data_IF_685862198089
#
_entry.id   IF_685862198089
#
_cell.length_a   1.000
_cell.length_b   1.000
_cell.length_c   1.000
_cell.angle_alpha   90.00
_cell.angle_beta   90.00
_cell.angle_gamma   90.00
#
_symmetry.space_group_name_H-M   'P 1'
#
loop_
_entity.id
_entity.type
_entity.pdbx_description
1 polymer ?
#
# COMPACT_ATOMS: atom_id res chain seq x y z
N UNK A 1 19.15 18.02 13.42
CA UNK A 1 18.30 17.14 14.32
C UNK A 1 17.61 16.31 13.78
N UNK A 2 17.05 16.32 12.40
CA UNK A 2 17.06 15.41 11.69
C UNK A 2 17.53 13.85 11.11
N UNK A 3 18.59 13.85 11.34
CA UNK A 3 19.76 12.85 10.74
C UNK A 3 19.48 11.87 12.06
N UNK A 4 18.77 11.55 13.28
CA UNK A 4 18.87 11.19 14.71
C UNK A 4 17.87 9.87 14.38
N UNK A 5 17.11 10.52 13.91
CA UNK A 5 15.58 9.88 13.40
C UNK A 5 15.42 8.32 12.67
N UNK A 6 16.59 8.75 11.82
CA UNK A 6 17.12 7.48 10.42
C UNK A 6 17.66 6.21 10.91
N UNK A 7 18.56 6.15 12.02
CA UNK A 7 18.98 5.09 12.88
C UNK A 7 18.56 4.05 13.59
N UNK A 8 17.14 3.78 13.56
CA UNK A 8 16.59 3.10 14.61
C UNK A 8 16.02 1.95 14.06
N UNK A 9 15.38 1.63 13.10
CA UNK A 9 15.10 0.56 12.22
C UNK A 9 15.87 -0.40 11.22
N UNK A 10 16.85 0.09 11.13
CA UNK A 10 17.66 -0.98 10.19
C UNK A 10 17.45 -2.17 10.28
N UNK A 11 17.09 -3.72 10.18
CA UNK A 11 16.89 -4.71 10.72
C UNK A 11 17.89 -5.88 9.62
N UNK A 12 18.87 -6.59 9.94
CA UNK A 12 19.27 -7.37 8.52
C UNK A 12 18.25 -9.01 8.91
N UNK A 13 17.97 -9.25 7.80
CA UNK A 13 17.12 -10.28 8.03
C UNK A 13 17.76 -11.17 6.76
N UNK A 14 17.58 -12.96 6.79
CA UNK A 14 17.64 -13.62 5.62
C UNK A 14 16.49 -14.11 5.62
N UNK A 15 16.51 -14.04 4.39
CA UNK A 15 14.83 -14.90 3.89
C UNK A 15 14.85 -16.46 3.79
N UNK A 16 13.59 -16.87 5.05
CA UNK A 16 14.06 -18.34 4.77
C UNK A 16 12.81 -19.20 3.67
N UNK A 17 12.38 -18.60 2.53
CA UNK A 17 11.99 -18.99 1.33
C UNK A 17 12.02 -17.97 0.28
N UNK A 18 11.95 -18.39 -1.14
CA UNK A 18 11.75 -17.30 -2.42
C UNK A 18 10.87 -16.37 -1.99
N UNK A 19 10.66 -15.36 -2.08
CA UNK A 19 9.74 -14.29 -2.63
C UNK A 19 10.15 -13.50 -4.30
N UNK A 20 8.30 -13.28 -4.45
CA UNK A 20 8.57 -12.11 -5.34
C UNK A 20 8.73 -10.50 -4.60
N UNK A 21 9.37 -9.98 -5.05
CA UNK A 21 9.47 -9.26 -4.80
C UNK A 21 8.79 -7.67 -5.54
N UNK A 22 8.77 -6.75 -5.32
CA UNK A 22 8.84 -5.07 -6.30
C UNK A 22 9.83 -4.19 -6.00
N UNK A 23 10.82 -4.22 -7.67
CA UNK A 23 12.00 -3.44 -7.28
C UNK A 23 11.47 -1.91 -7.48
N UNK A 24 12.01 -1.40 -6.61
CA UNK A 24 12.28 0.38 -6.39
C UNK A 24 13.01 0.88 -7.29
N UNK A 25 12.49 2.31 -7.80
CA UNK A 25 11.26 2.45 -8.37
C UNK A 25 10.69 1.84 -9.44
N UNK A 26 11.32 1.49 -10.47
CA UNK A 26 11.08 0.29 -11.35
C UNK A 26 9.24 -0.21 -11.19
N UNK A 27 9.35 -0.37 -10.13
CA UNK A 27 7.97 -1.20 -10.42
C UNK A 27 8.08 -2.72 -10.60
N UNK A 28 8.91 -3.29 -11.37
CA UNK A 28 9.62 -4.29 -11.91
C UNK A 28 9.24 -5.59 -10.68
N UNK A 29 8.43 -6.86 -10.90
CA UNK A 29 8.52 -7.69 -10.55
C UNK A 29 9.81 -8.71 -10.37
N UNK A 30 10.29 -9.23 -9.50
CA UNK A 30 11.84 -9.94 -9.13
C UNK A 30 11.81 -10.76 -8.14
N UNK A 31 12.49 -12.08 -8.31
CA UNK A 31 12.64 -13.11 -7.49
C UNK A 31 13.68 -12.53 -6.51
N UNK A 32 13.42 -13.04 -5.22
CA UNK A 32 14.32 -12.87 -4.05
C UNK A 32 14.65 -14.15 -3.43
N UNK A 33 15.70 -15.06 -3.68
CA UNK A 33 16.32 -16.25 -2.98
C UNK A 33 15.86 -16.50 -1.69
N UNK A 34 15.50 -17.55 -1.39
CA UNK A 34 16.06 -17.98 0.22
C UNK A 34 17.44 -18.09 0.33
N UNK A 35 17.74 -17.80 1.28
CA UNK A 35 19.18 -17.31 1.87
C UNK A 35 19.62 -16.14 1.68
N UNK A 36 18.59 -15.09 1.03
CA UNK A 36 19.11 -13.57 0.31
C UNK A 36 19.29 -12.98 2.06
N UNK A 37 20.49 -12.17 2.26
CA UNK A 37 20.72 -11.32 3.40
C UNK A 37 19.83 -10.06 2.74
N UNK A 38 18.73 -9.40 3.38
CA UNK A 38 18.36 -8.15 3.15
C UNK A 38 18.13 -6.89 4.55
N UNK A 39 17.88 -6.22 4.27
CA UNK A 39 18.40 -5.09 5.36
C UNK A 39 16.84 -4.25 5.30
N UNK A 40 15.81 -4.25 5.96
CA UNK A 40 15.01 -3.81 6.11
C UNK A 40 15.07 -2.87 6.81
N UNK A 41 14.33 -1.56 5.91
CA UNK A 41 14.42 0.27 5.90
C UNK A 41 13.16 0.82 6.58
N UNK A 42 11.90 -0.29 6.19
CA UNK A 42 11.37 0.25 6.67
C UNK A 42 9.40 -0.49 6.59
N UNK A 43 8.45 -0.53 7.45
CA UNK A 43 7.42 -1.00 7.27
C UNK A 43 6.44 -0.58 7.30
N UNK A 44 5.31 -0.49 5.96
CA UNK A 44 4.72 0.72 5.91
C UNK A 44 3.45 -0.13 5.22
N UNK A 45 1.81 0.18 5.65
CA UNK A 45 0.83 -0.94 5.54
C UNK A 45 0.83 -2.29 5.57
N UNK A 46 1.87 -2.85 6.24
CA UNK A 46 2.20 -4.18 6.60
C UNK A 46 3.65 -4.79 5.49
N UNK A 47 3.45 -3.92 4.61
CA UNK A 47 4.69 -4.39 3.61
C UNK A 47 5.77 -3.77 4.07
N UNK A 48 7.14 -4.41 3.81
CA UNK A 48 8.14 -4.08 4.39
C UNK A 48 9.37 -3.74 2.64
N UNK A 49 9.82 -2.13 3.38
CA UNK A 49 11.03 -2.19 2.00
C UNK A 49 12.44 -2.26 2.46
N UNK A 50 12.96 -3.37 1.43
CA UNK A 50 14.10 -3.90 2.01
C UNK A 50 15.42 -3.74 0.67
N UNK A 51 16.63 -3.41 1.66
CA UNK A 51 17.90 -3.33 1.03
C UNK A 51 18.47 -4.62 0.17
N UNK A 52 18.83 -4.87 -0.30
CA UNK A 52 19.25 -5.85 -1.04
C UNK A 52 20.87 -5.40 -2.06
N UNK A 53 22.00 -6.41 -2.63
CA UNK A 53 22.90 -6.16 -3.23
C UNK A 53 22.89 -5.25 -4.81
N UNK A 54 20.73 -5.26 -4.95
CA UNK A 54 21.08 -5.62 -6.45
C UNK A 54 19.89 -4.18 -6.11
N UNK A 55 19.73 -3.63 -5.37
CA UNK A 55 18.68 -2.25 -5.02
C UNK A 55 17.79 -2.50 -3.99
N UNK A 56 16.70 -1.43 -3.96
CA UNK A 56 15.66 -1.38 -2.90
C UNK A 56 14.46 -2.26 -3.45
N UNK A 57 13.69 -3.10 -2.57
CA UNK A 57 12.54 -3.57 -2.95
C UNK A 57 11.48 -3.55 -2.44
N UNK A 58 10.37 -3.78 -2.39
CA UNK A 58 8.84 -3.77 -1.80
C UNK A 58 8.60 -5.59 -1.57
N UNK A 59 8.85 -6.07 -0.36
CA UNK A 59 8.28 -6.99 -0.23
C UNK A 59 6.72 -6.79 0.49
N UNK A 60 5.76 -7.80 0.09
CA UNK A 60 4.56 -8.05 0.46
C UNK A 60 4.25 -8.03 1.89
N UNK A 61 3.03 -7.48 2.52
CA UNK A 61 2.65 -7.97 3.98
C UNK A 61 2.44 -9.80 4.07
N UNK A 62 1.86 -10.20 2.94
CA UNK A 62 1.62 -11.66 2.99
C UNK A 62 3.46 -12.47 3.12
N UNK A 63 3.83 -12.13 2.19
CA UNK A 63 5.19 -12.91 2.69
C UNK A 63 6.45 -11.93 4.08
N UNK A 64 5.89 -11.59 4.75
CA UNK A 64 6.72 -11.13 6.02
C UNK A 64 7.12 -12.77 6.87
N UNK A 65 6.35 -13.33 6.72
CA UNK A 65 7.00 -14.57 6.76
C UNK A 65 8.66 -15.14 6.86
N UNK A 66 8.74 -14.90 5.27
CA UNK A 66 10.04 -15.40 4.64
C UNK A 66 10.79 -13.87 5.49
N UNK A 67 10.44 -12.87 5.98
CA UNK A 67 11.07 -12.24 6.71
C UNK A 67 11.80 -12.49 8.22
N UNK A 68 10.68 -13.51 8.11
CA UNK A 68 10.83 -13.68 10.31
C UNK A 68 10.36 -12.67 10.63
N UNK A 69 9.22 -11.71 10.00
CA UNK A 69 8.64 -11.01 11.12
C UNK A 69 6.79 -11.20 10.67
N UNK A 70 6.32 -11.07 12.10
CA UNK A 70 5.00 -11.59 11.59
C UNK A 70 3.73 -10.83 10.42
N UNK A 71 3.40 -11.74 9.87
CA UNK A 71 2.31 -11.44 8.69
C UNK A 71 1.22 -10.49 9.83
N UNK A 72 1.13 -9.42 9.33
CA UNK A 72 0.14 -8.75 9.75
C UNK A 72 -1.26 -8.90 9.74
N UNK A 73 -1.95 -9.09 10.79
CA UNK A 73 -3.14 -9.61 10.70
C UNK A 73 -3.85 -8.77 10.04
N UNK A 74 -4.29 -9.20 8.90
CA UNK A 74 -5.27 -8.37 7.73
C UNK A 74 -6.59 -8.57 7.59
N UNK A 75 -7.08 -9.44 9.07
CA UNK A 75 -8.71 -9.29 9.12
C UNK A 75 -9.10 -7.99 9.80
N UNK A 76 -9.96 -7.59 8.62
CA UNK A 76 -10.50 -6.64 9.26
C UNK A 76 -11.86 -6.62 9.79
N UNK A 77 -11.98 -6.19 10.79
CA UNK A 77 -13.33 -6.58 12.09
C UNK A 77 -14.16 -5.49 11.79
N UNK A 78 -14.42 -5.11 10.15
CA UNK A 78 -15.70 -4.62 10.22
C UNK A 78 -16.56 -4.91 9.65
N UNK A 79 -18.38 -5.16 10.55
CA UNK A 79 -19.09 -5.30 9.87
C UNK A 79 -19.59 -5.18 8.47
N UNK A 80 -20.39 -5.97 7.55
CA UNK A 80 -21.37 -5.61 6.54
C UNK A 80 -22.37 -4.65 7.10
N UNK A 81 -22.94 -3.53 6.38
CA UNK A 81 -24.09 -3.48 6.70
C UNK A 81 -25.47 -3.64 6.37
N UNK A 82 -26.23 -4.06 6.84
CA UNK A 82 -27.59 -4.33 6.86
C UNK A 82 -28.10 -4.94 5.40
N UNK A 83 -27.64 -4.84 4.81
CA UNK A 83 -28.02 -5.26 3.58
C UNK A 83 -26.74 -6.01 2.45
N UNK A 84 -26.35 -6.15 3.37
CA UNK A 84 -24.94 -6.87 3.25
C UNK A 84 -23.55 -6.47 2.29
N UNK A 85 -24.07 -4.74 2.12
CA UNK A 85 -23.04 -4.00 1.54
C UNK A 85 -21.62 -4.10 2.65
N UNK A 86 -20.57 -3.61 1.66
CA UNK A 86 -19.43 -2.91 3.13
C UNK A 86 -19.70 -1.89 3.23
N UNK A 87 -19.42 -1.35 4.47
CA UNK A 87 -19.01 -0.42 4.96
C UNK A 87 -17.89 0.30 4.48
N UNK A 88 -18.43 1.73 3.68
CA UNK A 88 -17.21 2.69 2.95
C UNK A 88 -15.87 3.08 3.97
N UNK A 89 -16.27 3.68 4.92
CA UNK A 89 -15.65 3.51 6.21
C UNK A 89 -14.66 2.61 6.36
N UNK A 90 -14.97 1.52 6.33
CA UNK A 90 -13.60 0.08 6.12
C UNK A 90 -13.02 0.21 4.98
N UNK A 91 -13.43 0.28 3.95
CA UNK A 91 -12.50 0.60 2.56
C UNK A 91 -11.73 1.83 2.81
N UNK A 92 -12.20 2.89 3.41
CA UNK A 92 -11.12 4.15 3.33
C UNK A 92 -10.37 3.76 4.23
N UNK A 93 -10.45 3.17 4.93
CA UNK A 93 -9.50 2.53 6.51
C UNK A 93 -8.07 1.42 5.69
N UNK A 94 -8.85 0.64 4.52
CA UNK A 94 -7.74 -0.10 4.25
C UNK A 94 -6.85 0.87 3.02
N UNK A 95 -7.65 1.53 2.30
CA UNK A 95 -7.10 2.30 1.47
C UNK A 95 -5.52 2.97 2.37
N UNK A 96 -6.04 4.24 3.62
CA UNK A 96 -5.13 4.32 4.61
C UNK A 96 -3.58 3.46 4.51
N UNK A 97 -4.06 2.17 4.60
CA UNK A 97 -3.27 1.16 4.49
C UNK A 97 -2.36 1.26 3.52
N UNK A 98 -2.34 1.63 2.29
CA UNK A 98 -1.74 1.55 1.09
C UNK A 98 -0.81 2.64 1.42
N UNK A 99 0.66 2.63 0.72
CA UNK A 99 1.54 3.93 0.69
C UNK A 99 2.44 3.44 -0.40
N UNK A 100 2.87 5.02 -0.99
CA UNK A 100 4.25 4.76 -1.97
C UNK A 100 5.50 4.19 -1.18
N UNK A 101 6.27 3.39 -1.62
CA UNK A 101 7.19 3.12 -0.82
C UNK A 101 8.51 3.89 -0.55
N UNK A 102 8.53 5.19 -1.08
CA UNK A 102 9.28 6.06 -0.99
C UNK A 102 8.62 7.03 0.09
N UNK A 103 7.52 7.14 0.11
CA UNK A 103 6.66 8.33 0.78
C UNK A 103 6.08 8.27 1.99
N UNK A 104 6.22 8.32 3.37
CA UNK A 104 5.99 7.51 4.86
C UNK A 104 4.82 7.93 5.17
N UNK A 105 3.50 8.33 4.34
CA UNK A 105 2.39 9.29 3.92
C UNK A 105 1.61 8.02 3.46
N UNK A 106 0.19 7.45 3.84
CA UNK A 106 -0.68 7.06 3.10
C UNK A 106 -1.02 7.64 1.59
N UNK A 107 -1.84 6.59 0.97
CA UNK A 107 -2.20 7.17 -0.27
C UNK A 107 -3.25 8.23 0.14
N UNK A 108 -4.10 8.34 0.52
CA UNK A 108 -5.46 9.02 1.03
C UNK A 108 -5.23 10.27 1.83
N UNK A 109 -3.98 10.28 2.85
CA UNK A 109 -3.53 11.46 3.34
C UNK A 109 -2.70 12.80 2.41
N UNK A 110 -2.04 11.61 1.30
CA UNK A 110 -1.50 11.86 0.50
C UNK A 110 -1.99 13.20 -0.71
N UNK A 111 -3.47 12.72 -0.42
CA UNK A 111 -4.39 13.27 -1.24
C UNK A 111 -4.69 12.28 -2.92
N UNK A 112 -4.18 11.41 -2.74
CA UNK A 112 -3.80 10.39 -4.38
C UNK A 112 -5.08 9.79 -4.68
N UNK A 113 -6.36 9.37 -3.60
CA UNK A 113 -7.32 8.49 -3.76
C UNK A 113 -8.65 9.86 -4.14
N UNK A 114 -9.05 10.04 -5.77
CA UNK A 114 -9.82 11.22 -6.26
C UNK A 114 -11.23 10.73 -5.49
N UNK A 115 -11.95 9.29 -6.07
CA UNK A 115 -13.04 9.08 -5.10
C UNK A 115 -13.11 7.43 -5.16
N UNK A 116 -13.84 7.16 -4.11
CA UNK A 116 -14.20 5.45 -3.71
C UNK A 116 -15.58 5.25 -3.71
N UNK A 117 -16.10 4.57 -4.65
CA UNK A 117 -18.32 4.13 -4.62
C UNK A 117 -18.08 2.80 -4.73
N UNK A 118 -18.97 2.58 -3.79
CA UNK A 118 -19.34 1.25 -3.88
C UNK A 118 -20.64 0.70 -4.86
N UNK A 119 -20.52 -0.19 -6.01
CA UNK A 119 -21.55 -0.59 -6.38
C UNK A 119 -22.27 -2.22 -6.47
N UNK A 120 -23.49 -1.43 -6.32
CA UNK A 120 -24.02 -3.17 -6.71
C UNK A 120 -24.13 -3.66 -7.82
N UNK A 121 -23.38 -5.18 -7.72
CA UNK A 121 -23.95 -5.99 -9.45
C UNK A 121 -25.32 -6.39 -9.12
N UNK A 122 -25.31 -6.99 -10.82
CA UNK A 122 -27.37 -7.59 -11.23
C UNK A 122 -26.93 -8.95 -10.68
N UNK A 123 -25.68 -9.52 -9.93
CA UNK A 123 -25.37 -10.92 -9.64
C UNK A 123 -25.95 -10.43 -8.12
N UNK A 124 -26.12 -9.21 -7.54
CA UNK A 124 -25.87 -9.00 -6.09
C UNK A 124 -24.96 -8.68 -5.51
N UNK A 125 -23.51 -9.21 -6.25
CA UNK A 125 -22.23 -8.97 -5.59
C UNK A 125 -22.10 -6.87 -5.39
N UNK A 126 -20.97 -6.95 -4.45
CA UNK A 126 -20.49 -5.68 -4.31
C UNK A 126 -19.46 -5.17 -5.25
N UNK A 127 -18.98 -4.30 -5.51
CA UNK A 127 -17.79 -3.74 -6.23
C UNK A 127 -17.36 -2.46 -5.87
N UNK A 128 -15.99 -2.37 -5.34
CA UNK A 128 -15.35 -1.15 -4.99
C UNK A 128 -14.89 -0.57 -6.52
N UNK A 129 -15.26 0.97 -6.75
CA UNK A 129 -14.71 1.38 -7.55
C UNK A 129 -13.85 2.35 -7.01
N UNK A 130 -12.35 2.43 -7.70
CA UNK A 130 -11.90 3.49 -6.93
C UNK A 130 -10.61 4.72 -8.41
N UNK A 131 -10.95 5.18 -8.15
CA UNK A 131 -10.05 6.41 -9.13
C UNK A 131 -9.17 7.31 -8.60
N UNK A 132 -8.12 6.76 -8.39
CA UNK A 132 -6.18 7.48 -7.99
C UNK A 132 -5.40 7.97 -8.64
N UNK A 133 -4.49 8.62 -8.50
CA UNK A 133 -3.74 9.33 -9.12
C UNK A 133 -2.45 8.98 -8.36
N UNK A 134 -0.66 9.66 -8.63
CA UNK A 134 0.67 9.18 -8.63
C UNK A 134 1.22 11.01 -8.39
N UNK A 135 1.84 10.93 -7.18
CA UNK A 135 2.52 12.24 -7.29
C UNK A 135 3.35 12.62 -8.48
N UNK A 136 3.63 12.10 -9.27
CA UNK A 136 4.49 12.02 -10.94
C UNK A 136 3.92 11.12 -11.43
N UNK A 137 3.87 11.65 -12.85
CA UNK A 137 3.43 11.00 -14.07
C UNK A 137 4.88 10.13 -14.65
N UNK A 138 4.61 8.60 -15.22
CA UNK A 138 5.42 7.65 -15.08
C UNK A 138 6.15 6.98 -13.70
N UNK A 139 5.74 7.45 -12.87
CA UNK A 139 5.89 6.57 -11.30
C UNK A 139 5.72 5.13 -11.83
N UNK A 140 7.02 4.06 -11.94
CA UNK A 140 6.91 2.62 -12.11
C UNK A 140 6.34 1.91 -10.96
N UNK A 141 5.80 2.78 -10.09
CA UNK A 141 5.40 1.87 -8.65
C UNK A 141 3.87 1.75 -8.91
N UNK A 142 3.02 2.56 -9.59
CA UNK A 142 1.44 2.98 -10.28
C UNK A 142 0.94 1.52 -9.98
N UNK A 143 1.56 0.73 -10.73
CA UNK A 143 0.78 -0.47 -10.67
C UNK A 143 0.90 -1.12 -9.30
N UNK A 144 1.83 -1.72 -8.79
CA UNK A 144 2.03 -1.88 -7.43
C UNK A 144 1.43 -1.27 -6.19
N UNK A 145 1.32 -0.35 -6.45
CA UNK A 145 0.38 0.92 -5.88
C UNK A 145 -1.44 0.29 -5.89
N UNK A 146 -1.92 0.06 -6.64
CA UNK A 146 -3.05 0.15 -7.50
C UNK A 146 -3.48 -1.33 -7.03
N UNK A 147 -2.61 -2.41 -7.39
CA UNK A 147 -2.42 -3.60 -6.74
C UNK A 147 -2.64 -4.00 -4.93
N UNK A 148 -1.79 -3.33 -4.58
CA UNK A 148 -1.68 -3.13 -3.39
C UNK A 148 -2.95 -2.87 -2.59
N UNK A 149 -3.79 -1.48 -3.30
CA UNK A 149 -5.18 -0.98 -2.74
C UNK A 149 -5.98 -1.87 -3.10
N UNK A 150 -5.91 -2.52 -4.69
CA UNK A 150 -7.03 -3.57 -4.82
C UNK A 150 -6.80 -4.62 -3.70
N UNK A 151 -6.02 -5.24 -3.76
CA UNK A 151 -5.48 -6.38 -2.54
C UNK A 151 -6.30 -5.70 -0.85
N UNK A 152 -6.03 -5.12 -0.32
CA UNK A 152 -6.42 -4.37 0.71
C UNK A 152 -7.80 -4.24 0.34
N UNK A 153 -8.78 -3.25 -0.36
CA UNK A 153 -10.32 -3.26 -0.20
C UNK A 153 -10.73 -4.84 -0.16
N UNK A 154 -10.30 -6.04 -1.06
CA UNK A 154 -10.79 -6.96 -1.08
C UNK A 154 -11.12 -7.95 0.10
N UNK A 155 -10.09 -7.19 1.16
CA UNK A 155 -10.52 -7.89 2.47
C UNK A 155 -11.76 -7.56 3.36
N UNK A 156 -12.11 -6.19 2.38
CA UNK A 156 -12.95 -5.67 3.65
C UNK A 156 -14.97 -7.00 3.43
N UNK A 157 -15.15 -6.87 4.73
CA UNK A 157 -16.24 -7.86 4.23
C UNK A 157 -17.41 -6.92 3.40
N UNK A 158 -17.77 -8.11 2.52
CA UNK A 158 -18.73 -7.77 1.44
C UNK A 158 -18.20 -7.08 0.77
N UNK A 159 -17.09 -7.05 0.16
CA UNK A 159 -16.77 -6.86 -1.49
C UNK A 159 -16.63 -8.04 -2.15
N UNK A 160 -16.97 -8.19 -2.87
CA UNK A 160 -16.68 -9.16 -4.19
C UNK A 160 -15.72 -8.65 -5.18
N UNK A 161 -15.46 -7.60 -5.79
CA UNK A 161 -14.87 -7.47 -6.31
C UNK A 161 -14.21 -5.80 -6.44
N UNK A 162 -13.26 -5.33 -7.09
CA UNK A 162 -12.73 -4.34 -7.19
C UNK A 162 -11.86 -3.75 -7.91
N UNK A 163 -12.22 -2.73 -8.63
CA UNK A 163 -11.40 -1.69 -9.46
C UNK A 163 -10.74 -0.75 -9.31
N UNK A 164 -9.10 -0.70 -9.40
CA UNK A 164 -8.52 0.39 -9.55
C UNK A 164 -7.86 1.08 -10.07
N UNK A 165 -8.28 2.13 -10.71
CA UNK A 165 -7.68 2.56 -11.79
C UNK A 165 -7.19 4.52 -11.63
N UNK A 166 -6.09 4.21 -12.30
CA UNK A 166 -4.76 5.34 -12.41
C UNK A 166 -5.92 6.83 -13.41
N UNK A 167 -5.78 7.81 -12.85
CA UNK A 167 -6.18 9.11 -14.04
C UNK A 167 -4.77 10.20 -13.32
N UNK A 168 -5.33 10.74 -14.49
CA UNK A 168 -3.75 11.97 -14.53
C UNK A 168 -4.40 13.40 -14.28
N UNK A 169 -6.05 13.34 -14.64
CA UNK A 169 -7.01 14.27 -14.71
C UNK A 169 -8.16 14.53 -13.57
N UNK A 170 -7.93 15.58 -12.36
CA UNK A 170 -6.78 16.43 -12.23
C UNK A 170 -5.79 16.43 -12.10
N UNK A 171 -4.47 16.87 -12.11
CA UNK A 171 -3.20 16.16 -12.07
C UNK A 171 -2.68 16.39 -10.73
N UNK A 172 -2.20 16.14 -9.77
CA UNK A 172 -2.10 15.95 -8.33
C UNK A 172 -0.95 17.45 -8.10
N UNK A 173 -1.83 17.83 -6.89
CA UNK A 173 -0.41 18.81 -6.64
C UNK A 173 -0.36 18.70 -4.56
N UNK A 174 0.90 19.26 -4.23
CA UNK A 174 0.75 19.17 -2.85
C UNK A 174 0.05 19.79 -2.33
N UNK A 175 -1.13 20.95 -2.57
CA UNK A 175 -2.10 21.25 -1.63
C UNK A 175 -3.39 20.19 -1.61
N UNK A 176 -3.20 19.31 -2.35
CA UNK A 176 -4.39 17.36 -1.84
C UNK A 176 -3.91 17.14 -0.91
N UNK A 177 -2.56 17.28 -0.10
CA UNK A 177 -2.08 16.54 0.85
C UNK A 177 -3.19 17.02 1.99
N UNK A 178 -3.45 16.17 2.67
CA UNK A 178 -3.92 16.27 3.74
C UNK A 178 -3.07 16.89 4.92
N UNK A 179 -3.76 17.88 6.10
CA UNK A 179 -2.99 18.51 7.24
C UNK A 179 -2.15 17.53 8.02
N UNK A 180 -2.71 16.15 8.23
CA UNK A 180 -1.99 14.97 8.65
C UNK A 180 -0.43 14.95 8.09
N UNK A 181 -1.13 14.37 6.57
CA UNK A 181 -0.12 14.13 5.75
C UNK A 181 0.91 14.98 5.69
N UNK A 182 0.58 16.59 5.77
CA UNK A 182 1.58 17.67 5.51
C UNK A 182 2.60 17.73 7.07
N UNK A 183 2.00 17.54 8.26
CA UNK A 183 2.49 17.37 9.40
C UNK A 183 3.43 16.23 9.45
N UNK A 184 3.20 14.99 8.67
CA UNK A 184 3.93 13.86 9.14
C UNK A 184 5.62 14.29 7.96
N UNK A 185 5.10 14.61 7.11
CA UNK A 185 6.09 15.44 6.03
C UNK A 185 6.98 16.91 6.41
N UNK A 186 6.60 17.35 7.64
CA UNK A 186 7.30 18.34 7.93
C UNK A 186 7.16 19.31 7.36
N UNK A 187 5.83 19.87 6.02
CA UNK A 187 5.52 20.49 5.50
C UNK A 187 4.50 22.06 6.63
N UNK A 188 4.21 21.72 7.49
CA UNK A 188 3.86 22.26 8.47
C UNK A 188 4.09 22.32 9.98
#
# INVERSE_FOLDING_TARGET
LATHYFLLMTKERTLSRDVTATQIPSGDKAPLTAGSKVMIHQTLGGSFTVQTDFGLFRIDAKDGDALGEQVADTTVKAATLADGAPDPAAVWDQLRMVFDPEIPVNIVDLGLVYSMDVEKKDDGAFKVNVAMTLTAPGCGMGPAIADDAKSKILLVPGVGDADVRITWDPPWNQSMISEEGKMKLGLI
#
